data_IF_630458906900
#
_entry.id   IF_630458906900
#
_cell.length_a   1.000
_cell.length_b   1.000
_cell.length_c   1.000
_cell.angle_alpha   90.00
_cell.angle_beta   90.00
_cell.angle_gamma   90.00
#
_symmetry.space_group_name_H-M   'P 1'
#
loop_
_entity.id
_entity.type
_entity.pdbx_description
1 polymer ?
#
# COMPACT_ATOMS: atom_id res chain seq x y z
N UNK A 1 -6.30 -18.83 -4.82
CA UNK A 1 -6.70 -18.05 -6.48
C UNK A 1 -8.32 -16.92 -5.53
N UNK A 2 -8.62 -15.45 -6.26
CA UNK A 2 -9.89 -15.03 -5.43
C UNK A 2 -10.97 -15.42 -5.71
N UNK A 3 -11.66 -15.48 -4.42
CA UNK A 3 -13.19 -16.06 -4.45
C UNK A 3 -13.91 -15.84 -5.39
N UNK A 4 -13.92 -14.11 -6.18
CA UNK A 4 -14.65 -14.17 -7.52
C UNK A 4 -14.01 -13.66 -8.75
N UNK A 5 -14.90 -14.07 -9.73
CA UNK A 5 -14.95 -13.89 -11.05
C UNK A 5 -13.71 -12.93 -11.39
N UNK A 6 -12.66 -12.88 -12.21
CA UNK A 6 -11.93 -12.00 -12.60
C UNK A 6 -11.95 -12.83 -14.30
N UNK A 7 -11.60 -11.37 -15.22
CA UNK A 7 -11.47 -11.13 -16.36
C UNK A 7 -9.99 -11.74 -17.05
N UNK A 8 -9.44 -12.33 -17.32
CA UNK A 8 -7.63 -12.02 -17.94
C UNK A 8 -7.41 -11.06 -19.12
N UNK A 9 -6.45 -10.78 -18.96
CA UNK A 9 -5.66 -9.55 -19.87
C UNK A 9 -6.11 -9.83 -21.69
N UNK A 10 -5.55 -11.31 -21.98
CA UNK A 10 -6.47 -11.70 -23.25
C UNK A 10 -7.99 -12.28 -23.24
N UNK A 11 -8.43 -11.81 -22.63
CA UNK A 11 -10.24 -11.98 -22.56
C UNK A 11 -10.51 -10.27 -22.46
N UNK A 12 -10.10 -9.40 -22.09
CA UNK A 12 -9.96 -7.76 -22.18
C UNK A 12 -10.64 -6.94 -23.21
N UNK A 13 -11.50 -6.73 -23.35
CA UNK A 13 -12.20 -5.99 -24.63
C UNK A 13 -12.68 -4.31 -24.21
N UNK A 14 -13.02 -3.24 -25.25
CA UNK A 14 -13.55 -2.63 -24.90
C UNK A 14 -13.37 -1.51 -23.80
N UNK A 15 -13.91 -1.09 -22.95
CA UNK A 15 -13.07 -0.67 -21.72
C UNK A 15 -12.34 -1.41 -20.70
N UNK A 16 -12.04 -2.35 -20.42
CA UNK A 16 -11.62 -3.15 -19.61
C UNK A 16 -9.89 -2.84 -20.35
N UNK A 17 -9.93 -3.60 -21.23
CA UNK A 17 -8.56 -3.31 -22.39
C UNK A 17 -8.26 -1.50 -22.07
N UNK A 18 -8.71 -1.20 -22.43
CA UNK A 18 -8.42 0.14 -22.34
C UNK A 18 -7.40 0.58 -20.37
N UNK A 19 -8.16 0.15 -19.90
CA UNK A 19 -7.81 0.42 -18.15
C UNK A 19 -6.57 -0.27 -18.24
N UNK A 20 -6.54 -2.04 -18.13
CA UNK A 20 -5.59 -3.04 -18.68
C UNK A 20 -4.34 -2.37 -19.33
N UNK A 21 -4.11 -1.32 -20.68
CA UNK A 21 -3.49 -1.20 -21.29
C UNK A 21 -2.77 -0.07 -20.78
N UNK A 22 -3.53 0.92 -20.03
CA UNK A 22 -3.06 1.86 -18.95
C UNK A 22 -2.42 1.52 -17.81
N UNK A 23 -2.22 0.20 -17.36
CA UNK A 23 -1.62 0.17 -15.78
C UNK A 23 -0.39 -0.58 -16.39
N UNK A 24 -0.68 -1.09 -17.58
CA UNK A 24 0.19 -1.98 -18.21
C UNK A 24 1.40 -0.71 -18.59
N UNK A 25 1.03 0.63 -18.86
CA UNK A 25 2.09 1.48 -19.45
C UNK A 25 2.47 2.31 -18.11
N UNK A 26 1.88 2.03 -16.95
CA UNK A 26 1.96 3.28 -15.96
C UNK A 26 3.21 2.26 -15.00
N UNK A 27 2.45 0.63 -14.85
CA UNK A 27 3.21 -0.16 -13.40
C UNK A 27 3.88 -1.04 -14.40
N UNK A 28 4.04 -1.43 -15.72
CA UNK A 28 4.64 -2.47 -16.15
C UNK A 28 4.33 -3.61 -16.24
N UNK A 29 2.97 -3.96 -15.11
CA UNK A 29 2.21 -5.51 -15.02
C UNK A 29 0.92 -4.97 -13.95
N UNK A 30 -0.26 -5.81 -14.33
CA UNK A 30 -1.54 -5.63 -13.75
C UNK A 30 -1.46 -6.69 -12.67
N UNK A 31 -1.56 -5.83 -11.55
CA UNK A 31 -1.54 -6.57 -10.23
C UNK A 31 -2.60 -7.57 -10.32
N UNK A 32 -2.55 -8.28 -9.06
CA UNK A 32 -4.28 -9.27 -8.61
C UNK A 32 -5.07 -8.34 -7.88
N UNK A 33 -4.47 -7.38 -6.99
CA UNK A 33 -5.61 -6.34 -6.27
C UNK A 33 -6.28 -5.74 -7.24
N UNK A 34 -5.86 -5.41 -8.37
CA UNK A 34 -6.40 -4.18 -9.65
C UNK A 34 -6.84 -5.32 -10.22
N UNK A 35 -6.43 -6.50 -10.63
CA UNK A 35 -7.71 -7.88 -11.97
C UNK A 35 -8.72 -8.12 -11.29
N UNK A 36 -8.92 -8.37 -9.62
CA UNK A 36 -10.38 -8.42 -8.75
C UNK A 36 -11.26 -7.51 -8.84
N UNK A 37 -11.24 -6.13 -9.32
CA UNK A 37 -12.25 -5.15 -10.00
C UNK A 37 -12.15 -5.50 -11.47
N UNK A 38 -12.13 -6.41 -12.31
CA UNK A 38 -12.25 -6.18 -13.48
C UNK A 38 -13.45 -6.65 -13.66
N UNK A 39 -14.41 -6.99 -13.59
CA UNK A 39 -15.41 -7.31 -13.15
C UNK A 39 -16.83 -5.80 -13.43
N UNK A 40 -16.11 -4.43 -12.56
CA UNK A 40 -16.77 -3.53 -12.48
C UNK A 40 -15.57 -2.30 -13.01
N UNK A 41 -15.35 -2.49 -14.21
CA UNK A 41 -14.21 -1.21 -15.45
C UNK A 41 -13.97 -0.03 -14.22
N UNK A 42 -15.50 0.61 -14.08
CA UNK A 42 -15.35 2.25 -13.67
C UNK A 42 -14.65 2.23 -12.02
N UNK A 43 -15.04 0.99 -11.02
CA UNK A 43 -14.41 0.56 -9.63
C UNK A 43 -12.73 0.91 -10.03
N UNK A 44 -12.73 0.18 -10.76
CA UNK A 44 -11.17 -0.71 -11.18
C UNK A 44 -10.16 0.84 -11.96
N UNK A 45 -11.01 1.81 -12.67
CA UNK A 45 -10.56 3.20 -12.96
C UNK A 45 -10.16 4.00 -12.02
N UNK A 46 -11.00 4.41 -11.37
CA UNK A 46 -11.00 5.18 -9.80
C UNK A 46 -10.48 4.50 -8.89
N UNK A 47 -10.11 3.16 -8.92
CA UNK A 47 -9.07 2.69 -7.51
C UNK A 47 -8.00 2.99 -8.39
N UNK A 48 -7.32 2.47 -9.40
CA UNK A 48 -5.96 3.32 -10.31
C UNK A 48 -6.01 4.75 -9.95
N UNK A 49 -7.07 5.54 -10.39
CA UNK A 49 -6.68 6.95 -10.31
C UNK A 49 -5.87 7.53 -8.62
N UNK A 50 -7.10 6.72 -7.55
CA UNK A 50 -6.71 7.03 -6.40
C UNK A 50 -4.86 6.34 -5.94
N UNK A 51 -4.61 5.50 -6.09
CA UNK A 51 -4.24 4.63 -6.01
C UNK A 51 -2.57 5.53 -6.53
N UNK A 52 -2.43 6.04 -7.79
CA UNK A 52 -1.23 7.07 -8.37
C UNK A 52 -1.36 8.09 -7.92
N UNK A 53 -2.60 8.85 -7.48
CA UNK A 53 -2.61 10.06 -6.77
C UNK A 53 -1.84 10.38 -5.18
N UNK A 54 -2.31 9.05 -4.65
CA UNK A 54 -1.59 8.80 -3.02
C UNK A 54 0.21 7.87 -3.23
N UNK A 55 0.35 7.01 -3.93
CA UNK A 55 1.48 6.38 -3.36
C UNK A 55 2.50 7.21 -4.73
N UNK A 56 1.60 7.87 -5.93
CA UNK A 56 3.07 8.29 -6.91
C UNK A 56 2.79 9.91 -6.71
N UNK A 57 2.61 10.90 -5.74
CA UNK A 57 2.31 11.49 -5.33
C UNK A 57 3.34 12.76 -4.98
N UNK A 58 3.91 14.06 -5.22
CA UNK A 58 5.24 14.66 -5.28
C UNK A 58 4.72 15.10 -3.32
N UNK A 59 5.83 14.85 -2.75
CA UNK A 59 5.38 14.84 -1.50
C UNK A 59 7.05 15.19 -0.63
N UNK A 60 7.16 14.87 0.78
CA UNK A 60 8.09 14.95 1.24
C UNK A 60 8.28 13.74 2.39
N UNK A 61 7.56 12.49 1.89
CA UNK A 61 7.17 11.13 2.38
C UNK A 61 7.99 10.55 1.22
N UNK A 62 9.50 10.08 1.16
CA UNK A 62 9.95 9.34 0.67
C UNK A 62 9.20 8.06 -0.01
N UNK A 63 9.27 7.26 -1.23
CA UNK A 63 9.55 5.80 -1.49
C UNK A 63 9.26 4.80 -0.33
N UNK A 64 10.47 5.32 0.39
CA UNK A 64 10.46 4.17 1.72
C UNK A 64 9.76 4.32 2.66
N UNK A 65 9.73 5.43 3.34
CA UNK A 65 8.30 5.63 4.16
C UNK A 65 6.96 4.89 3.50
N UNK A 66 6.98 5.12 2.38
CA UNK A 66 5.26 4.98 1.81
C UNK A 66 5.28 3.95 1.85
N UNK A 67 6.62 2.33 1.58
CA UNK A 67 6.55 1.44 1.80
C UNK A 67 6.70 0.75 3.24
N UNK A 68 7.14 1.29 4.44
CA UNK A 68 7.01 0.96 5.38
C UNK A 68 5.82 1.16 6.26
N UNK A 69 4.93 2.15 6.06
CA UNK A 69 3.90 2.53 5.96
C UNK A 69 2.77 1.64 6.00
N UNK A 70 3.55 1.01 4.46
CA UNK A 70 2.30 -0.02 3.43
C UNK A 70 2.87 -1.90 4.32
N UNK A 71 3.70 -2.01 4.54
CA UNK A 71 4.08 -2.97 5.18
C UNK A 71 3.17 -3.24 6.69
N UNK A 72 3.61 -2.36 7.46
CA UNK A 72 3.17 -1.92 8.75
C UNK A 72 1.77 -2.32 8.95
N UNK A 73 1.17 -1.13 8.28
CA UNK A 73 -0.35 -1.27 7.54
C UNK A 73 -1.28 -2.54 7.67
N UNK A 74 -0.39 -3.43 6.95
CA UNK A 74 -0.66 -5.09 6.04
C UNK A 74 -0.32 -5.84 7.04
N UNK A 75 0.22 -5.88 7.93
CA UNK A 75 0.92 -6.62 8.79
C UNK A 75 -0.44 -6.51 10.25
N UNK A 76 -0.38 -5.50 10.37
CA UNK A 76 -1.67 -5.20 11.38
C UNK A 76 -2.87 -5.71 10.90
N UNK A 77 -3.25 -5.61 9.75
CA UNK A 77 -4.53 -5.94 9.02
C UNK A 77 -4.13 -7.61 9.00
N UNK A 78 -3.50 -8.23 9.04
CA UNK A 78 -2.94 -9.69 8.72
C UNK A 78 -3.29 -9.53 6.97
N UNK A 79 -3.02 -8.66 5.99
CA UNK A 79 -3.12 -8.90 4.50
C UNK A 79 -2.11 -9.30 4.27
N UNK A 80 -1.86 -10.78 3.48
CA UNK A 80 -0.97 -11.54 3.50
C UNK A 80 -0.80 -10.75 1.84
N UNK A 81 -1.52 -10.67 1.08
CA UNK A 81 -0.92 -10.27 -0.49
C UNK A 81 -0.31 -9.07 -0.01
N UNK A 82 -0.77 -7.60 0.38
CA UNK A 82 0.04 -6.51 0.78
C UNK A 82 1.08 -6.70 1.68
N UNK A 83 1.52 -7.42 2.13
CA UNK A 83 2.78 -7.93 3.26
C UNK A 83 3.66 -8.37 1.87
N UNK A 84 3.48 -9.21 1.43
CA UNK A 84 4.52 -9.74 0.50
C UNK A 84 4.99 -8.85 -0.63
N UNK A 85 4.01 -8.00 -1.22
CA UNK A 85 4.19 -7.12 -2.36
C UNK A 85 4.64 -5.82 -1.77
N UNK A 86 4.52 -5.72 -0.67
CA UNK A 86 5.14 -4.27 -0.31
C UNK A 86 6.69 -4.40 0.05
N UNK A 87 6.84 -5.48 0.62
CA UNK A 87 8.01 -6.22 1.53
C UNK A 87 9.14 -6.44 0.22
N UNK A 88 8.41 -6.87 -0.73
CA UNK A 88 9.37 -7.05 -2.36
C UNK A 88 9.56 -5.67 -2.71
N UNK A 89 8.90 -4.75 -2.69
CA UNK A 89 9.21 -3.29 -2.78
C UNK A 89 9.77 -2.52 -1.74
N UNK A 90 9.96 -2.81 -0.76
CA UNK A 90 11.66 -2.55 0.43
C UNK A 90 12.72 -2.72 -0.15
N UNK A 91 12.79 -4.41 -0.80
CA UNK A 91 14.29 -5.23 -1.01
C UNK A 91 14.91 -3.59 -1.72
N UNK A 92 14.31 -2.85 -2.61
CA UNK A 92 15.07 -2.10 -3.32
C UNK A 92 15.32 -0.72 -2.48
N UNK A 93 15.09 -0.97 -1.36
CA UNK A 93 15.84 -0.22 0.00
C UNK A 93 16.91 -0.81 1.03
N UNK A 94 16.06 -1.67 1.48
CA UNK A 94 17.15 -2.65 2.42
C UNK A 94 17.72 -3.83 1.52
N UNK A 95 19.01 -4.29 1.69
CA UNK A 95 19.08 -5.15 1.40
C UNK A 95 19.69 -6.28 2.88
N UNK A 96 18.36 -6.18 3.26
CA UNK A 96 18.34 -7.15 4.72
C UNK A 96 17.03 -7.83 4.89
N UNK A 97 16.61 -8.90 5.06
CA UNK A 97 15.70 -9.87 4.66
C UNK A 97 15.51 -10.30 5.97
N UNK A 98 16.51 -10.22 6.74
CA UNK A 98 16.01 -10.31 8.78
C UNK A 98 15.44 -9.09 9.10
N UNK A 99 16.10 -7.66 8.85
CA UNK A 99 15.59 -6.94 9.17
C UNK A 99 14.04 -6.64 8.70
N UNK A 100 13.40 -6.92 7.20
CA UNK A 100 11.73 -7.27 6.69
C UNK A 100 11.25 -7.69 7.15
N UNK A 101 11.20 -9.18 7.63
CA UNK A 101 11.28 -10.24 8.74
C UNK A 101 11.00 -9.28 9.92
N UNK A 102 11.80 -8.99 10.67
CA UNK A 102 11.43 -7.78 11.72
C UNK A 102 10.06 -6.41 11.77
N UNK A 103 10.22 -5.83 10.72
CA UNK A 103 9.48 -4.79 10.14
C UNK A 103 7.78 -5.54 10.23
N UNK A 104 7.82 -6.78 9.47
CA UNK A 104 6.57 -7.40 9.51
C UNK A 104 6.13 -8.07 10.75
N UNK A 105 6.33 -8.94 11.90
CA UNK A 105 6.32 -8.97 12.89
C UNK A 105 6.26 -8.07 14.21
N UNK A 106 7.24 -7.16 14.26
CA UNK A 106 7.15 -6.16 15.21
C UNK A 106 7.94 -4.83 14.56
N UNK A 107 7.84 -4.15 13.93
CA UNK A 107 8.60 -2.86 13.36
C UNK A 107 8.89 -1.95 14.43
N UNK A 108 8.27 -2.09 15.83
CA UNK A 108 9.48 -1.36 17.66
C UNK A 108 10.20 -1.55 17.66
N UNK A 109 10.80 -3.26 17.14
CA UNK A 109 12.13 -3.73 17.31
C UNK A 109 13.22 -3.31 16.83
N UNK A 110 12.78 -2.64 15.15
CA UNK A 110 13.77 -2.07 14.54
C UNK A 110 14.07 -0.48 14.74
N UNK A 111 15.18 -0.18 15.20
CA UNK A 111 15.98 1.42 15.02
C UNK A 111 15.18 2.04 14.01
N UNK A 112 14.83 3.26 14.14
CA UNK A 112 14.44 3.88 13.00
C UNK A 112 14.53 5.37 13.43
N UNK A 113 14.74 6.27 12.52
CA UNK A 113 15.16 7.94 12.42
C UNK A 113 13.43 8.52 13.31
N UNK A 114 13.75 8.88 14.43
CA UNK A 114 12.64 9.04 15.21
C UNK A 114 11.24 10.30 14.45
N UNK A 115 11.66 10.25 13.28
CA UNK A 115 10.29 10.89 12.25
C UNK A 115 9.67 9.42 11.86
N UNK A 116 10.51 8.51 11.47
CA UNK A 116 9.85 6.91 10.90
C UNK A 116 9.24 7.24 11.54
N UNK A 117 9.97 6.70 12.91
CA UNK A 117 9.08 6.00 13.94
C UNK A 117 7.85 6.77 14.46
N UNK A 118 8.18 8.00 14.67
CA UNK A 118 6.70 9.10 14.48
C UNK A 118 5.49 8.48 13.61
N UNK A 119 5.80 8.23 11.98
CA UNK A 119 5.23 8.21 11.41
C UNK A 119 4.35 6.61 11.49
N UNK A 120 5.23 5.78 11.87
CA UNK A 120 4.61 4.51 12.21
C UNK A 120 4.08 4.30 13.15
N UNK A 121 4.24 4.93 14.25
CA UNK A 121 2.99 5.21 15.13
C UNK A 121 1.64 5.76 15.45
N UNK A 122 1.79 6.41 14.35
CA UNK A 122 0.72 7.28 13.73
C UNK A 122 -0.34 5.85 12.94
N UNK A 123 0.50 5.42 12.08
CA UNK A 123 -0.09 4.56 10.86
C UNK A 123 -0.96 3.74 11.98
N UNK A 124 -0.02 3.02 12.69
CA UNK A 124 -0.71 1.74 13.89
C UNK A 124 -1.88 2.00 14.65
N UNK A 125 -1.69 3.36 15.29
CA UNK A 125 -2.38 4.07 16.19
C UNK A 125 -4.36 4.15 15.32
N UNK A 126 -4.38 4.42 13.93
CA UNK A 126 -4.83 4.79 12.98
C UNK A 126 -5.35 3.78 12.40
N UNK A 127 -4.99 3.04 12.16
CA UNK A 127 -5.12 1.41 11.71
C UNK A 127 -5.48 0.78 13.10
N UNK A 128 -5.48 0.63 14.33
CA UNK A 128 -5.91 0.12 15.31
C UNK A 128 -6.76 0.60 16.00
N UNK A 129 -6.93 2.13 16.23
CA UNK A 129 -8.30 2.67 16.81
C UNK A 129 -7.99 3.66 16.91
N UNK A 130 -8.85 4.20 15.17
CA UNK A 130 -9.13 5.34 14.60
C UNK A 130 -10.09 6.19 14.93
N UNK A 131 -10.60 6.19 15.94
CA UNK A 131 -11.54 6.97 16.84
C UNK A 131 -11.17 7.71 18.10
N UNK A 132 -9.80 7.28 18.21
CA UNK A 132 -8.71 7.38 19.86
C UNK A 132 -7.89 8.60 18.94
N UNK A 133 -7.94 8.31 17.12
CA UNK A 133 -6.55 9.48 17.07
C UNK A 133 -7.31 10.73 17.43
N UNK A 134 -6.69 11.67 17.93
CA UNK A 134 -7.04 13.02 18.08
C UNK A 134 -5.31 14.18 17.59
N UNK A 135 -6.05 15.44 18.12
CA UNK A 135 -5.35 16.91 17.60
C UNK A 135 -3.66 16.69 18.21
N UNK A 136 -3.10 15.70 19.12
CA UNK A 136 -1.89 15.86 19.75
C UNK A 136 -0.92 15.03 18.75
N UNK A 137 -1.72 14.04 18.18
CA UNK A 137 -1.00 12.88 17.57
C UNK A 137 -0.48 13.55 16.07
N UNK A 138 -1.46 14.36 15.73
CA UNK A 138 -1.30 15.27 14.58
C UNK A 138 -0.10 16.43 15.05
N UNK A 139 0.06 17.10 16.33
CA UNK A 139 1.42 17.77 16.31
C UNK A 139 1.84 17.15 16.67
N UNK A 140 2.68 16.28 17.33
CA UNK A 140 3.43 15.36 17.59
C UNK A 140 4.11 14.71 15.79
N UNK A 141 3.50 14.97 14.96
CA UNK A 141 3.81 14.48 13.34
C UNK A 141 4.72 16.01 13.04
N UNK A 142 4.16 17.13 13.71
CA UNK A 142 4.74 18.54 13.01
C UNK A 142 5.94 18.66 13.82
N UNK A 143 5.84 18.49 15.23
CA UNK A 143 7.32 18.35 15.92
C UNK A 143 8.21 17.27 15.02
N UNK A 144 7.92 16.78 14.47
CA UNK A 144 9.07 16.02 14.02
C UNK A 144 9.09 16.30 11.90
N UNK A 145 8.80 17.53 12.05
CA UNK A 145 9.07 18.45 10.38
C UNK A 145 8.13 18.34 9.55
N UNK A 146 7.28 17.67 9.85
CA UNK A 146 5.93 17.02 8.51
C UNK A 146 5.45 18.24 8.54
N UNK A 147 5.21 18.60 7.46
CA UNK A 147 4.33 19.31 6.87
C UNK A 147 2.06 19.44 7.14
N UNK A 148 1.48 19.87 6.52
CA UNK A 148 0.03 19.57 6.62
C UNK A 148 -0.23 18.76 5.43
N UNK A 149 0.96 19.14 4.42
CA UNK A 149 0.82 18.34 3.07
C UNK A 149 1.19 16.89 3.64
N UNK A 150 2.71 16.68 4.22
CA UNK A 150 3.44 15.65 4.86
C UNK A 150 1.76 14.64 5.20
N UNK A 151 1.57 15.29 6.59
CA UNK A 151 0.56 14.43 7.29
C UNK A 151 -0.12 14.23 6.57
N UNK A 152 -1.32 14.95 5.70
CA UNK A 152 -2.48 14.33 4.94
C UNK A 152 -1.72 13.64 3.46
N UNK A 153 -0.94 13.51 3.43
CA UNK A 153 -0.08 12.21 2.63
C UNK A 153 0.26 10.98 3.61
N UNK A 154 0.37 10.77 4.57
CA UNK A 154 0.78 9.88 5.73
C UNK A 154 -0.90 9.32 5.93
N UNK A 155 -1.51 9.79 6.11
CA UNK A 155 -2.99 10.11 6.60
C UNK A 155 -3.22 8.78 4.95
N UNK A 156 -3.30 9.35 4.05
CA UNK A 156 -3.79 9.06 3.02
C UNK A 156 -3.44 7.48 2.85
N UNK A 157 -2.44 7.07 2.79
CA UNK A 157 -1.39 6.10 2.67
C UNK A 157 -2.05 5.14 3.42
N UNK A 158 -2.52 5.45 4.87
CA UNK A 158 -2.75 4.41 5.83
C UNK A 158 -4.04 4.15 5.80
N UNK A 159 -4.77 4.89 4.81
CA UNK A 159 -6.41 4.69 4.64
C UNK A 159 -6.28 3.90 3.91
N UNK A 160 -5.52 4.05 2.76
CA UNK A 160 -5.54 3.67 1.36
C UNK A 160 -5.25 2.20 1.70
N UNK A 161 -4.10 1.75 2.51
CA UNK A 161 -3.78 0.24 3.08
C UNK A 161 -4.84 -0.23 4.04
N UNK A 162 -5.33 0.06 4.47
CA UNK A 162 -6.69 -0.36 5.06
C UNK A 162 -7.88 -0.52 4.60
N UNK A 163 -7.84 0.33 3.15
CA UNK A 163 -9.09 -0.24 1.89
C UNK A 163 -8.12 -1.45 1.04
N UNK A 164 -7.36 -1.46 0.91
CA UNK A 164 -6.80 -2.18 -0.01
C UNK A 164 -6.89 -3.76 0.78
N UNK A 165 -5.99 -3.79 1.98
CA UNK A 165 -6.20 -5.07 3.26
C UNK A 165 -7.82 -5.39 2.97
N UNK A 166 -8.92 -4.68 3.10
CA UNK A 166 -10.04 -5.14 3.05
C UNK A 166 -11.01 -6.05 1.93
N UNK A 167 -9.82 -5.32 0.46
CA UNK A 167 -10.57 -5.89 -0.37
C UNK A 167 -9.15 -7.30 -0.62
N UNK A 168 -8.53 -7.20 -0.50
CA UNK A 168 -8.04 -8.53 -0.35
C UNK A 168 -7.69 -9.72 0.16
N UNK A 169 -8.32 -9.24 1.40
CA UNK A 169 -8.25 -10.94 2.72
C UNK A 169 -10.01 -10.92 2.15
N UNK A 170 -10.81 -10.08 1.90
CA UNK A 170 -12.55 -10.03 1.71
C UNK A 170 -12.97 -11.06 0.43
N UNK A 171 -11.72 -11.05 -0.46
CA UNK A 171 -12.22 -11.30 -1.93
C UNK A 171 -11.21 -12.54 -2.26
N UNK A 172 -10.36 -13.39 -0.86
CA UNK A 172 -9.01 -14.01 -1.37
C UNK A 172 -8.37 -13.60 -2.07
N UNK A 173 -7.78 -12.87 -2.35
CA UNK A 173 -6.31 -11.87 -3.70
C UNK A 173 -5.45 -13.28 -2.42
N UNK A 174 -4.69 -13.42 -4.15
CA UNK A 174 -3.49 -14.31 -3.61
C UNK A 174 -2.08 -13.47 -4.26
N UNK A 175 -0.83 -13.50 -3.21
CA UNK A 175 0.27 -13.72 -4.62
C UNK A 175 0.77 -14.60 -4.57
N UNK A 176 1.98 -14.09 -5.14
CA UNK A 176 3.22 -15.44 -5.50
C UNK A 176 4.56 -14.59 -5.64
N UNK A 177 5.51 -15.35 -5.67
CA UNK A 177 6.87 -14.95 -5.68
C UNK A 177 6.60 -13.85 -7.04
N UNK A 178 6.26 -14.68 -8.91
CA UNK A 178 5.74 -14.00 -9.91
C UNK A 178 5.24 -12.77 -9.45
N UNK A 179 3.88 -12.96 -8.72
CA UNK A 179 3.27 -11.81 -8.62
C UNK A 179 3.72 -10.36 -7.97
N UNK A 180 4.61 -10.97 -7.00
CA UNK A 180 5.59 -9.87 -6.28
C UNK A 180 6.28 -8.74 -7.10
N UNK A 181 6.98 -9.51 -7.77
CA UNK A 181 8.26 -8.73 -8.88
C UNK A 181 7.44 -8.39 -10.19
N UNK A 182 8.58 -7.26 -10.44
CA UNK A 182 8.42 -6.61 -11.98
C UNK A 182 7.55 -5.36 -11.91
N UNK A 183 7.28 -5.03 -10.96
CA UNK A 183 6.84 -3.67 -10.83
C UNK A 183 7.52 -2.45 -11.59
N UNK A 184 7.30 -1.79 -11.76
CA UNK A 184 7.85 0.11 -12.43
C UNK A 184 7.88 0.52 -11.05
N UNK A 185 8.57 0.89 -10.62
CA UNK A 185 9.07 1.69 -9.19
C UNK A 185 9.36 3.07 -8.97
#
# INVERSE_FOLDING_TARGET
MAWIKQINENEATGKLKQVYDEILNTRGKISNVMKIHSIDVDSMKHHLDLYLSIIYSESNISKEEKELIAVVVSSINNCSYCIHHHAEALKNFWDDESKINMLISDYKSIEFPIRVHAILNYAEKLTVTPGLVNEYDVQNLRIHDLSDEDILNVNLIVSYFNFVSRIANGLGVETSEEEAKGYKY
#
